data_IF_006992182687
#
_entry.id   IF_006992182687
#
_cell.length_a   1.000
_cell.length_b   1.000
_cell.length_c   1.000
_cell.angle_alpha   90.00
_cell.angle_beta   90.00
_cell.angle_gamma   90.00
#
_symmetry.space_group_name_H-M   'P 1'
#
loop_
_entity.id
_entity.type
_entity.pdbx_description
1 polymer ?
#
# COMPACT_ATOMS: atom_id res chain seq x y z
N UNK A 1 1.97 -76.45 14.26
CA UNK A 1 2.02 -75.43 14.25
C UNK A 1 3.00 -74.56 13.83
N UNK A 2 2.63 -74.13 12.73
CA UNK A 2 3.54 -73.13 12.32
C UNK A 2 2.93 -72.00 12.09
N UNK A 3 3.89 -70.76 12.84
CA UNK A 3 3.90 -69.44 13.18
C UNK A 3 4.43 -68.91 11.67
N UNK A 4 3.49 -68.49 10.77
CA UNK A 4 4.07 -67.08 9.47
C UNK A 4 4.14 -65.69 10.42
N UNK A 5 5.39 -65.58 10.63
CA UNK A 5 5.42 -63.67 10.96
C UNK A 5 5.48 -63.27 9.71
N UNK A 6 4.41 -62.62 9.26
CA UNK A 6 4.39 -61.53 7.93
C UNK A 6 4.94 -60.30 8.65
N UNK A 7 6.86 -59.61 8.68
CA UNK A 7 7.10 -58.42 8.64
C UNK A 7 6.64 -57.22 7.73
N UNK A 8 5.56 -56.81 7.82
CA UNK A 8 5.21 -55.16 6.96
C UNK A 8 6.27 -54.42 7.01
N UNK A 9 7.61 -54.00 5.78
CA UNK A 9 8.46 -53.27 5.89
C UNK A 9 7.21 -51.92 5.57
N UNK A 10 7.06 -50.68 6.37
CA UNK A 10 6.80 -49.56 6.35
C UNK A 10 7.92 -48.53 5.62
N UNK A 11 7.73 -48.65 4.26
CA UNK A 11 8.27 -47.71 3.58
C UNK A 11 8.48 -46.23 4.26
N UNK A 12 9.11 -45.39 4.64
CA UNK A 12 8.98 -43.82 4.85
C UNK A 12 9.11 -43.34 3.73
N UNK A 13 8.21 -42.85 2.96
CA UNK A 13 8.39 -42.03 2.14
C UNK A 13 8.54 -40.54 2.22
N UNK A 14 10.06 -40.46 2.43
CA UNK A 14 10.63 -38.52 2.35
C UNK A 14 9.76 -37.62 1.39
N UNK A 15 8.73 -37.33 1.36
CA UNK A 15 7.99 -36.50 0.49
C UNK A 15 8.90 -34.95 0.92
N UNK A 16 9.96 -35.14 0.22
CA UNK A 16 10.51 -33.62 0.25
C UNK A 16 9.57 -32.58 0.01
N UNK A 17 8.76 -31.61 0.44
CA UNK A 17 7.85 -30.70 0.36
C UNK A 17 8.74 -29.91 0.01
N UNK A 18 8.44 -29.20 -1.76
CA UNK A 18 9.03 -28.11 -1.81
C UNK A 18 8.16 -27.14 -0.80
N UNK A 19 9.72 -26.40 -0.46
CA UNK A 19 9.81 -25.14 0.27
C UNK A 19 9.01 -24.32 -0.44
N UNK A 20 7.89 -23.56 -0.86
CA UNK A 20 6.94 -22.17 -1.34
C UNK A 20 8.08 -21.44 0.02
N UNK A 21 8.98 -20.88 -1.20
CA UNK A 21 9.62 -19.83 -0.66
C UNK A 21 8.44 -18.79 0.28
N UNK A 22 8.51 -19.02 1.50
CA UNK A 22 7.38 -18.08 2.17
C UNK A 22 7.95 -16.47 1.47
N UNK A 23 6.52 -15.72 1.98
CA UNK A 23 7.41 -14.45 1.62
C UNK A 23 7.62 -13.91 2.91
N UNK A 24 8.96 -12.77 2.75
CA UNK A 24 9.90 -12.59 3.65
C UNK A 24 8.85 -11.55 4.50
N UNK A 25 8.46 -11.60 6.02
CA UNK A 25 8.22 -10.50 6.25
C UNK A 25 8.86 -9.97 7.64
N UNK A 26 8.64 -8.97 8.57
CA UNK A 26 9.66 -8.27 9.63
C UNK A 26 9.00 -9.32 10.76
N UNK A 27 9.72 -9.41 11.50
CA UNK A 27 11.13 -8.98 11.75
C UNK A 27 11.97 -10.39 11.49
N UNK A 28 11.65 -11.20 10.56
CA UNK A 28 12.40 -12.20 9.82
C UNK A 28 13.82 -12.20 9.34
N UNK A 29 14.63 -13.10 9.41
CA UNK A 29 16.23 -13.13 8.94
C UNK A 29 16.11 -12.22 7.40
N UNK A 30 15.40 -12.55 6.82
CA UNK A 30 14.86 -12.54 5.21
C UNK A 30 15.37 -10.88 5.12
N UNK A 31 14.45 -10.26 6.27
CA UNK A 31 14.32 -8.95 5.75
C UNK A 31 15.46 -7.82 5.48
N UNK A 32 15.19 -6.78 4.99
CA UNK A 32 16.38 -6.27 4.43
C UNK A 32 17.20 -5.18 5.37
N UNK A 33 18.67 -5.36 5.31
CA UNK A 33 19.18 -4.40 5.88
C UNK A 33 18.87 -3.08 5.85
N UNK A 34 19.24 -2.08 6.66
CA UNK A 34 19.11 -0.80 6.86
C UNK A 34 19.43 0.10 5.35
N UNK A 35 20.99 -0.68 5.12
CA UNK A 35 21.51 -0.42 3.68
C UNK A 35 20.76 -0.28 2.39
N UNK A 36 19.97 -1.59 2.66
CA UNK A 36 18.98 -1.99 1.05
C UNK A 36 18.08 -0.62 1.14
N UNK A 37 17.50 -1.08 2.68
CA UNK A 37 15.75 0.13 2.67
C UNK A 37 16.58 1.44 2.73
N UNK A 38 17.80 1.95 2.83
CA UNK A 38 18.50 3.28 2.49
C UNK A 38 19.12 3.51 1.14
N UNK A 39 19.15 2.12 0.12
CA UNK A 39 19.22 2.33 -1.05
C UNK A 39 18.12 2.97 -1.98
N UNK A 40 16.96 1.78 -1.39
CA UNK A 40 15.62 2.14 -2.46
C UNK A 40 15.20 3.68 -2.20
N UNK A 41 15.24 4.12 -0.78
CA UNK A 41 15.02 5.43 0.08
C UNK A 41 15.65 6.16 -1.34
N UNK A 42 16.76 6.50 -1.64
CA UNK A 42 17.81 6.91 -2.67
C UNK A 42 17.41 7.02 -4.38
N UNK A 43 16.85 5.67 -4.30
CA UNK A 43 16.11 5.30 -6.02
C UNK A 43 14.89 6.00 -5.94
N UNK A 44 13.96 6.00 -4.93
CA UNK A 44 12.49 6.81 -4.81
C UNK A 44 12.80 8.30 -4.57
N UNK A 45 14.03 8.92 -4.71
CA UNK A 45 13.62 10.20 -4.23
C UNK A 45 13.57 10.59 -2.63
N UNK A 46 13.71 9.87 -1.27
CA UNK A 46 13.10 10.03 -0.64
C UNK A 46 11.49 9.72 -0.47
N UNK A 47 11.17 9.02 -1.49
CA UNK A 47 9.63 8.23 -1.43
C UNK A 47 9.55 6.99 -0.22
N UNK A 48 10.55 6.58 0.44
CA UNK A 48 10.17 5.98 1.17
C UNK A 48 9.99 6.17 2.76
N UNK A 49 8.77 5.80 3.20
CA UNK A 49 8.83 5.92 4.98
C UNK A 49 8.65 5.10 5.57
N UNK A 50 9.34 5.23 6.74
CA UNK A 50 8.66 3.76 8.01
C UNK A 50 7.41 4.23 8.14
N UNK A 51 6.46 3.60 7.86
CA UNK A 51 4.69 3.63 8.44
C UNK A 51 4.63 3.53 9.70
N UNK A 52 3.71 3.84 10.66
CA UNK A 52 3.07 3.62 11.16
C UNK A 52 1.34 4.12 11.47
N UNK A 53 0.70 3.42 12.26
CA UNK A 53 -1.17 3.98 12.35
C UNK A 53 -0.64 5.76 12.76
N UNK A 54 -1.45 6.59 11.80
CA UNK A 54 -1.97 7.84 12.15
C UNK A 54 -1.49 8.59 13.46
N UNK A 55 -2.82 7.33 14.22
CA UNK A 55 -2.68 7.86 15.62
C UNK A 55 -1.29 7.82 17.05
N UNK A 56 -0.24 7.35 16.19
CA UNK A 56 1.11 6.92 16.47
C UNK A 56 1.28 8.69 17.44
N UNK A 57 1.49 9.58 16.28
CA UNK A 57 1.78 10.95 17.78
C UNK A 57 1.27 11.18 18.60
N UNK A 58 0.16 10.12 19.04
CA UNK A 58 -0.57 10.53 20.09
C UNK A 58 -0.56 9.63 21.42
N UNK A 59 0.44 8.69 21.36
CA UNK A 59 0.78 7.78 22.08
C UNK A 59 2.65 7.82 22.93
N UNK A 60 2.50 7.01 24.42
CA UNK A 60 3.51 7.40 25.10
C UNK A 60 5.10 7.37 24.22
N UNK A 61 5.28 6.20 23.38
CA UNK A 61 6.56 5.58 22.60
C UNK A 61 6.88 7.17 21.33
N UNK A 62 5.47 7.15 20.75
CA UNK A 62 6.12 8.61 19.73
C UNK A 62 5.53 10.01 19.75
N UNK A 63 5.15 10.24 21.41
CA UNK A 63 4.14 11.69 21.69
C UNK A 63 5.27 12.30 21.30
N UNK A 64 3.73 13.41 20.25
CA UNK A 64 4.19 14.74 19.85
C UNK A 64 2.94 15.22 19.98
N UNK A 65 2.35 16.29 20.60
CA UNK A 65 1.21 16.84 21.15
C UNK A 65 0.72 17.77 20.00
N UNK A 66 1.65 18.73 19.06
CA UNK A 66 1.27 19.06 17.63
C UNK A 66 0.81 18.18 16.82
N UNK A 67 2.15 17.42 16.41
CA UNK A 67 1.57 16.05 15.10
C UNK A 67 -0.04 15.23 15.93
N UNK A 68 -0.20 15.07 17.16
CA UNK A 68 -0.96 14.05 17.80
C UNK A 68 -2.58 15.45 16.78
N UNK A 69 -2.84 16.26 17.39
CA UNK A 69 -3.82 17.59 17.78
C UNK A 69 -4.17 17.73 16.02
N UNK A 70 -2.88 17.76 15.28
CA UNK A 70 -2.96 17.62 13.96
C UNK A 70 -3.92 16.29 13.08
N UNK A 71 -3.40 15.65 13.63
CA UNK A 71 -4.08 13.99 13.47
C UNK A 71 -5.60 13.73 13.79
N UNK A 72 -5.78 14.73 15.34
CA UNK A 72 -7.50 15.09 15.61
C UNK A 72 -8.09 15.49 14.80
N UNK A 73 -7.69 16.98 14.23
CA UNK A 73 -8.36 17.85 13.42
C UNK A 73 -8.61 16.96 12.36
N UNK A 74 -7.51 15.88 11.46
CA UNK A 74 -8.07 15.57 10.25
C UNK A 74 -8.49 14.47 10.46
N UNK A 75 -8.82 13.33 11.72
CA UNK A 75 -9.23 12.30 11.82
C UNK A 75 -10.18 11.58 10.82
N UNK A 76 -11.38 12.32 10.50
CA UNK A 76 -12.52 11.94 9.86
C UNK A 76 -12.63 12.52 8.00
N UNK A 77 -11.09 13.20 7.98
CA UNK A 77 -11.82 13.40 6.46
C UNK A 77 -10.74 12.08 6.05
N UNK A 78 -11.57 11.64 5.21
CA UNK A 78 -11.23 11.33 3.92
C UNK A 78 -10.11 11.00 3.36
N UNK A 79 -9.78 11.94 2.47
CA UNK A 79 -8.89 12.31 1.37
C UNK A 79 -7.37 12.08 2.34
N UNK A 80 -7.44 13.11 3.76
CA UNK A 80 -6.05 12.95 4.26
C UNK A 80 -6.04 11.84 5.08
N UNK A 81 -6.84 10.46 5.42
CA UNK A 81 -6.70 9.41 5.78
C UNK A 81 -6.23 8.60 4.66
N UNK A 82 -6.55 8.69 3.32
CA UNK A 82 -6.18 8.09 2.22
C UNK A 82 -4.64 8.63 1.72
N UNK A 83 -4.02 9.61 2.01
CA UNK A 83 -2.92 10.68 1.94
C UNK A 83 -1.85 9.93 3.01
N UNK A 84 -2.20 9.43 4.12
CA UNK A 84 -1.28 8.95 4.92
C UNK A 84 -1.37 7.66 4.68
N UNK A 85 0.18 7.26 4.84
CA UNK A 85 1.03 6.06 4.73
C UNK A 85 0.32 5.02 5.52
N UNK A 86 0.20 5.05 6.53
CA UNK A 86 -0.48 4.50 7.54
C UNK A 86 -1.82 4.48 7.85
N UNK A 87 -2.74 4.86 7.40
CA UNK A 87 -4.42 5.02 7.81
C UNK A 87 -4.88 4.57 6.52
N UNK A 88 -5.96 3.89 7.29
CA UNK A 88 -6.86 3.06 6.44
C UNK A 88 -8.40 4.18 6.92
N UNK A 89 -9.16 3.48 6.12
CA UNK A 89 -10.80 4.67 6.31
C UNK A 89 -11.07 3.50 7.42
N UNK A 90 -11.01 2.11 6.63
CA UNK A 90 -11.78 1.38 8.27
C UNK A 90 -10.37 0.86 8.96
N UNK A 91 -11.19 1.30 10.34
CA UNK A 91 -9.62 1.59 11.28
C UNK A 91 -9.34 0.32 12.25
N UNK A 92 -10.31 -0.69 11.51
CA UNK A 92 -9.92 -2.52 11.49
C UNK A 92 -8.64 -2.72 10.99
N UNK A 93 -8.09 -2.11 10.02
CA UNK A 93 -7.37 -2.74 9.06
C UNK A 93 -5.96 -2.08 9.07
N UNK A 94 -5.59 -0.56 10.00
CA UNK A 94 -4.64 0.00 10.84
C UNK A 94 -4.49 -0.72 12.22
N UNK A 95 -5.27 -1.30 13.30
CA UNK A 95 -5.07 -1.57 14.36
C UNK A 95 -4.93 -3.24 14.10
N UNK A 96 -5.08 -3.96 13.80
CA UNK A 96 -5.77 -5.42 13.80
C UNK A 96 -6.24 -5.60 15.45
N UNK A 97 -5.17 -6.49 16.00
CA UNK A 97 -5.72 -6.94 17.46
C UNK A 97 -4.83 -6.21 18.05
N UNK A 98 -4.11 -4.86 18.22
CA UNK A 98 -3.56 -4.12 18.77
C UNK A 98 -4.09 -2.87 18.84
N UNK A 99 -3.94 -1.89 19.57
CA UNK A 99 -5.05 -0.55 19.89
C UNK A 99 -3.47 0.33 19.71
N UNK A 100 -3.73 1.12 18.50
CA UNK A 100 -3.07 2.50 18.45
C UNK A 100 -4.20 3.36 17.52
N UNK A 101 -5.06 3.63 18.72
CA UNK A 101 -6.66 4.25 18.24
C UNK A 101 -5.91 5.92 19.24
N UNK A 102 -6.80 7.03 18.25
CA UNK A 102 -6.96 8.15 18.25
C UNK A 102 -7.52 9.23 19.53
N UNK A 103 -8.35 8.44 20.44
CA UNK A 103 -9.09 8.70 21.52
C UNK A 103 -8.45 7.68 22.92
N UNK A 104 -7.53 6.98 22.77
CA UNK A 104 -6.97 5.72 23.89
C UNK A 104 -5.89 7.17 24.98
N UNK A 105 -5.74 6.71 25.71
CA UNK A 105 -4.73 7.08 26.77
C UNK A 105 -3.05 7.01 26.47
N UNK A 106 -2.94 8.74 26.30
CA UNK A 106 -1.65 8.80 25.77
C UNK A 106 -0.43 8.09 26.17
N UNK A 107 -0.77 7.76 27.57
CA UNK A 107 0.21 6.70 28.20
C UNK A 107 0.38 5.44 27.82
N UNK A 108 -0.61 4.96 27.07
CA UNK A 108 -0.29 3.42 26.39
C UNK A 108 0.00 3.60 24.66
N UNK A 109 1.35 2.72 24.68
CA UNK A 109 2.41 2.64 23.87
C UNK A 109 1.26 2.09 22.46
N UNK A 110 1.84 2.42 21.25
CA UNK A 110 0.63 2.82 19.83
C UNK A 110 1.87 1.79 19.42
N UNK A 111 1.25 0.06 18.77
CA UNK A 111 1.74 -0.96 18.08
C UNK A 111 1.59 -0.37 16.39
N UNK A 112 2.66 -1.22 15.95
CA UNK A 112 1.99 -1.53 14.67
C UNK A 112 0.76 -1.65 13.60
N UNK A 113 0.25 -2.48 14.60
CA UNK A 113 -1.08 -3.21 13.69
C UNK A 113 -0.80 -3.99 12.82
N UNK A 114 -1.79 -3.78 12.05
CA UNK A 114 -1.41 -3.76 10.79
C UNK A 114 -1.01 -3.44 9.36
N UNK A 115 -0.65 -1.95 10.03
CA UNK A 115 0.43 -1.01 9.00
C UNK A 115 1.64 -1.86 8.60
N UNK A 116 1.91 -2.00 7.15
CA UNK A 116 2.93 -2.15 6.72
C UNK A 116 4.25 -0.97 7.13
N UNK A 117 5.50 -2.08 7.15
CA UNK A 117 6.43 -1.46 8.10
C UNK A 117 7.21 -0.26 7.05
N UNK A 118 7.23 -0.06 6.11
CA UNK A 118 7.78 0.26 5.16
C UNK A 118 6.67 0.66 3.95
N UNK A 119 6.36 2.25 4.01
CA UNK A 119 5.13 2.72 2.64
C UNK A 119 6.26 3.01 1.41
N UNK A 120 6.49 2.24 0.08
CA UNK A 120 7.26 3.24 -1.07
C UNK A 120 5.34 3.82 -1.58
N UNK A 121 5.88 5.83 -1.52
CA UNK A 121 5.24 6.26 -1.87
C UNK A 121 5.57 7.03 -3.14
N UNK A 122 5.22 5.89 -4.37
CA UNK A 122 5.45 6.09 -5.56
C UNK A 122 4.30 6.98 -6.44
N UNK A 123 5.29 8.32 -7.14
CA UNK A 123 4.74 9.20 -8.41
C UNK A 123 4.84 9.17 -9.44
N UNK A 124 5.63 8.18 -9.68
CA UNK A 124 5.51 7.95 -11.50
C UNK A 124 6.17 6.74 -11.56
N UNK A 125 5.85 6.13 -12.93
CA UNK A 125 6.11 4.75 -13.66
C UNK A 125 7.28 4.09 -12.97
N UNK A 126 8.44 5.03 -13.05
CA UNK A 126 9.99 4.30 -12.32
C UNK A 126 10.04 3.96 -10.65
N UNK A 127 9.56 4.81 -9.98
CA UNK A 127 9.31 4.48 -8.74
C UNK A 127 8.35 3.07 -8.28
N UNK A 128 7.32 2.64 -9.24
CA UNK A 128 6.90 1.73 -9.24
C UNK A 128 7.56 0.24 -9.62
N UNK A 129 8.31 0.70 -10.57
CA UNK A 129 8.92 -0.45 -10.87
C UNK A 129 10.17 -0.84 -10.13
N UNK A 130 10.83 0.23 -9.46
CA UNK A 130 12.55 0.40 -8.73
C UNK A 130 11.60 -0.61 -7.32
N UNK A 131 10.05 0.01 -6.74
CA UNK A 131 9.38 -0.88 -5.75
C UNK A 131 9.07 -1.88 -5.88
N UNK A 132 8.56 -2.32 -7.20
CA UNK A 132 8.24 -3.97 -7.23
C UNK A 132 9.85 -4.85 -7.24
N UNK A 133 10.26 -4.38 -8.13
CA UNK A 133 11.60 -4.71 -8.30
C UNK A 133 12.07 -5.27 -6.94
N UNK A 134 12.37 -4.06 -5.79
CA UNK A 134 13.10 -4.53 -4.26
C UNK A 134 12.03 -5.23 -3.95
N UNK A 135 10.87 -5.29 -3.65
CA UNK A 135 9.98 -6.17 -2.99
C UNK A 135 9.80 -7.65 -3.93
N UNK A 136 10.82 -7.95 -5.47
CA UNK A 136 10.67 -9.21 -5.87
C UNK A 136 12.21 -10.06 -5.01
N UNK A 137 12.99 -8.86 -5.55
CA UNK A 137 14.96 -9.38 -4.85
C UNK A 137 15.01 -9.77 -3.51
N UNK A 138 14.06 -9.14 -3.14
CA UNK A 138 14.02 -9.46 -1.42
C UNK A 138 12.48 -10.22 -0.94
N UNK A 139 12.13 -10.50 -2.09
CA UNK A 139 10.98 -12.08 -1.98
C UNK A 139 9.91 -11.26 -0.61
N UNK A 140 9.33 -9.64 -0.51
CA UNK A 140 8.82 -9.37 0.31
C UNK A 140 7.26 -9.98 0.38
N UNK A 141 6.69 -9.78 1.42
CA UNK A 141 5.29 -10.12 1.66
C UNK A 141 4.99 -8.81 1.41
N UNK A 142 3.98 -8.49 0.32
CA UNK A 142 4.08 -6.98 0.09
C UNK A 142 2.54 -6.65 -0.57
N UNK A 143 2.13 -5.68 0.19
CA UNK A 143 0.75 -4.56 0.06
C UNK A 143 0.71 -3.40 -0.96
N UNK A 144 0.14 -3.35 -1.25
CA UNK A 144 -0.76 -2.38 -2.68
C UNK A 144 -1.60 -1.02 -2.29
N UNK A 145 -1.55 -0.43 -1.77
CA UNK A 145 -2.68 1.05 -1.38
C UNK A 145 -3.00 2.07 -1.54
N UNK A 146 -4.34 2.17 -2.33
CA UNK A 146 -4.49 3.46 -3.25
C UNK A 146 -5.07 4.42 -1.93
N UNK A 147 -6.48 4.81 -2.30
CA UNK A 147 -7.18 5.55 -1.65
C UNK A 147 -7.97 5.01 0.22
N UNK A 148 -6.76 3.83 0.39
CA UNK A 148 -7.48 2.95 1.77
C UNK A 148 -9.02 2.58 2.08
N UNK A 149 -9.59 1.97 0.49
CA UNK A 149 -11.03 2.42 0.89
C UNK A 149 -11.47 0.71 0.71
N UNK A 150 -10.21 -0.16 1.20
CA UNK A 150 -10.70 -1.51 1.14
C UNK A 150 -11.16 -2.35 2.57
N UNK A 151 -12.38 -2.41 2.81
CA UNK A 151 -13.19 -3.28 3.76
C UNK A 151 -12.30 -4.70 4.16
N UNK A 152 -11.83 -5.21 3.01
CA UNK A 152 -11.35 -6.63 3.38
C UNK A 152 -9.95 -6.84 3.91
N UNK A 153 -9.14 -5.54 4.39
CA UNK A 153 -7.79 -6.18 4.59
C UNK A 153 -6.83 -5.96 3.39
N UNK A 154 -7.46 -6.45 2.21
CA UNK A 154 -6.28 -6.83 1.28
C UNK A 154 -4.96 -5.60 1.02
N UNK A 155 -5.13 -4.27 1.14
CA UNK A 155 -4.47 -3.48 1.05
C UNK A 155 -3.22 -3.37 2.58
N UNK A 156 -3.38 -3.71 3.74
CA UNK A 156 -2.95 -3.81 4.75
C UNK A 156 -2.68 -5.42 5.50
N UNK A 157 -1.22 -5.16 6.20
CA UNK A 157 -0.65 -6.16 6.57
C UNK A 157 0.37 -6.24 7.33
N UNK A 158 0.57 -6.64 8.70
CA UNK A 158 1.80 -6.71 9.92
C UNK A 158 2.88 -7.33 8.86
N UNK A 159 4.05 -6.51 8.86
CA UNK A 159 5.30 -7.24 8.83
C UNK A 159 5.73 -6.92 7.44
N UNK A 160 4.98 -6.21 6.60
CA UNK A 160 4.73 -6.65 5.20
C UNK A 160 5.65 -5.16 4.58
N UNK A 161 5.84 -5.39 3.07
CA UNK A 161 6.30 -3.78 2.30
C UNK A 161 5.11 -3.49 1.97
N UNK A 162 4.57 -1.92 1.86
CA UNK A 162 3.56 -1.53 1.33
C UNK A 162 4.37 -0.35 0.15
N UNK A 163 3.68 -0.62 -1.00
CA UNK A 163 3.78 0.26 -2.20
C UNK A 163 2.45 1.33 -2.17
N UNK A 164 2.19 2.67 -1.46
CA UNK A 164 1.60 3.74 -2.12
C UNK A 164 1.15 4.37 -3.26
N UNK A 165 0.01 4.39 -4.27
CA UNK A 165 -0.34 4.43 -5.29
C UNK A 165 -1.19 5.90 -5.13
N UNK A 166 -1.68 6.68 -3.96
CA UNK A 166 -2.22 7.45 -4.29
C UNK A 166 -1.53 8.82 -4.49
N UNK A 167 -0.09 9.15 -4.64
CA UNK A 167 0.38 10.41 -5.56
C UNK A 167 0.63 9.91 -6.85
N UNK A 168 0.27 8.82 -7.65
CA UNK A 168 0.46 8.71 -9.11
C UNK A 168 -0.77 9.00 -9.80
N UNK A 169 -0.46 10.65 -9.97
CA UNK A 169 -1.70 11.75 -10.40
C UNK A 169 -1.56 11.54 -11.98
N UNK A 170 -2.64 11.99 -12.91
CA UNK A 170 -2.98 11.89 -13.96
C UNK A 170 -4.13 11.38 -14.68
N UNK A 171 -4.48 12.72 -15.76
CA UNK A 171 -6.38 12.13 -16.42
C UNK A 171 -5.67 12.79 -17.90
N UNK A 172 -5.33 11.75 -18.61
CA UNK A 172 -5.16 12.46 -19.73
C UNK A 172 -6.10 12.04 -21.25
N UNK A 173 -6.74 12.61 -21.83
CA UNK A 173 -7.83 12.64 -22.50
C UNK A 173 -7.19 12.06 -24.34
N UNK A 174 -7.61 10.93 -24.01
CA UNK A 174 -7.51 10.26 -25.91
C UNK A 174 -8.74 10.06 -27.05
N UNK A 175 -8.57 11.78 -27.71
CA UNK A 175 -9.67 11.36 -28.59
C UNK A 175 -10.19 10.93 -30.20
N UNK A 176 -8.29 9.81 -30.24
CA UNK A 176 -8.28 9.13 -30.77
C UNK A 176 -7.91 7.71 -30.85
N UNK A 177 -8.54 7.17 -29.50
CA UNK A 177 -7.80 5.94 -29.16
C UNK A 177 -8.25 4.86 -30.10
N UNK A 178 -7.16 3.68 -30.14
CA UNK A 178 -7.55 2.60 -30.81
C UNK A 178 -7.10 1.57 -29.98
N UNK A 179 -7.69 0.69 -29.27
CA UNK A 179 -7.62 -0.51 -28.68
C UNK A 179 -6.13 -1.46 -29.48
N UNK A 180 -5.16 -1.67 -28.80
CA UNK A 180 -4.07 -2.50 -29.70
C UNK A 180 -4.61 -4.08 -30.31
N UNK A 181 -4.24 -4.16 -30.96
CA UNK A 181 -5.33 -5.65 -31.69
C UNK A 181 -6.13 -5.63 -32.12
N UNK A 182 -6.70 -4.31 -32.22
CA UNK A 182 -8.10 -4.19 -33.13
C UNK A 182 -8.23 -3.92 -34.84
N UNK A 183 -9.02 -4.92 -35.25
CA UNK A 183 -9.18 -5.27 -37.09
C UNK A 183 -8.67 -3.66 -37.31
N UNK A 184 -8.18 -3.72 -38.89
CA UNK A 184 -7.74 -3.12 -39.90
C UNK A 184 -9.35 -2.34 -40.08
N UNK A 185 -9.42 -0.94 -40.04
CA UNK A 185 -10.67 -0.34 -40.50
C UNK A 185 -11.65 0.13 -38.72
N UNK A 186 -10.71 -0.38 -37.91
CA UNK A 186 -11.67 0.13 -36.52
C UNK A 186 -11.53 1.82 -36.40
N UNK A 187 -12.94 1.72 -36.11
CA UNK A 187 -12.25 3.83 -35.99
C UNK A 187 -12.17 3.73 -34.45
N UNK A 188 -11.72 5.44 -34.01
CA UNK A 188 -11.03 5.96 -33.41
C UNK A 188 -12.60 5.89 -32.61
N UNK A 189 -11.95 5.83 -30.85
CA UNK A 189 -13.06 6.47 -29.96
C UNK A 189 -11.96 7.20 -28.82
N UNK A 190 -13.29 8.47 -28.37
CA UNK A 190 -12.33 9.20 -27.25
C UNK A 190 -12.51 7.93 -25.78
N UNK A 191 -11.07 8.37 -25.07
CA UNK A 191 -10.76 7.19 -24.01
C UNK A 191 -10.08 8.31 -23.20
N UNK A 192 -9.92 8.16 -22.31
CA UNK A 192 -9.44 8.54 -20.86
C UNK A 192 -8.42 7.87 -20.12
N UNK A 193 -7.11 7.81 -20.18
CA UNK A 193 -6.78 7.40 -19.27
C UNK A 193 -6.16 7.82 -17.95
N UNK A 194 -6.51 7.22 -16.93
CA UNK A 194 -6.27 7.56 -15.49
C UNK A 194 -5.62 7.12 -14.71
N UNK A 195 -4.30 7.95 -13.89
CA UNK A 195 -3.93 7.31 -13.33
C UNK A 195 -4.55 6.88 -11.92
N UNK A 196 -3.26 5.41 -11.56
CA UNK A 196 -3.95 4.65 -10.07
C UNK A 196 -3.97 5.33 -8.93
N UNK A 197 -3.58 6.85 -8.70
CA UNK A 197 -3.91 7.00 -7.57
C UNK A 197 -4.82 8.44 -7.61
N UNK A 198 -5.48 8.60 -8.99
CA UNK A 198 -6.93 9.27 -9.33
C UNK A 198 -7.95 8.82 -8.19
N UNK A 199 -8.74 10.01 -7.88
CA UNK A 199 -10.30 10.00 -7.08
C UNK A 199 -11.04 9.91 -7.98
N UNK A 200 -12.06 9.06 -8.10
CA UNK A 200 -12.91 9.76 -9.08
C UNK A 200 -13.71 10.67 -8.61
N UNK A 201 -13.90 11.36 -7.94
CA UNK A 201 -14.25 12.83 -7.77
C UNK A 201 -13.56 13.59 -8.18
N UNK A 202 -12.55 13.25 -8.57
CA UNK A 202 -11.24 13.90 -9.46
C UNK A 202 -11.74 13.89 -11.22
N UNK A 203 -11.87 12.83 -11.43
CA UNK A 203 -12.14 11.70 -12.39
C UNK A 203 -13.68 12.59 -12.97
N UNK A 204 -14.58 12.36 -12.26
CA UNK A 204 -15.87 13.11 -12.71
C UNK A 204 -15.87 14.16 -13.32
N UNK A 205 -15.54 15.12 -11.70
CA UNK A 205 -15.40 16.55 -12.20
C UNK A 205 -14.55 17.24 -13.35
N UNK A 206 -13.74 16.26 -14.08
CA UNK A 206 -12.71 16.02 -15.19
C UNK A 206 -13.14 16.33 -16.31
N UNK A 207 -14.30 14.79 -16.03
CA UNK A 207 -15.08 14.72 -17.50
C UNK A 207 -16.26 15.37 -18.06
N UNK A 208 -16.94 15.55 -16.92
CA UNK A 208 -18.07 16.60 -17.56
C UNK A 208 -18.28 18.06 -17.28
N UNK A 209 -17.33 18.84 -16.93
CA UNK A 209 -17.06 20.47 -17.44
C UNK A 209 -16.78 20.82 -18.21
N UNK A 210 -17.41 21.97 -19.02
CA UNK A 210 -16.46 22.92 -19.75
C UNK A 210 -15.13 23.84 -19.20
N UNK A 211 -14.74 22.56 -18.00
CA UNK A 211 -13.61 23.72 -17.82
C UNK A 211 -12.29 22.25 -17.66
N UNK A 212 -12.34 21.64 -18.32
CA UNK A 212 -11.09 20.52 -18.15
C UNK A 212 -9.96 20.85 -17.29
N UNK A 213 -9.72 22.05 -17.73
CA UNK A 213 -8.70 22.73 -16.79
C UNK A 213 -8.47 22.65 -15.28
N UNK A 214 -9.78 23.48 -14.72
CA UNK A 214 -10.08 24.03 -13.90
C UNK A 214 -10.08 23.03 -12.82
N UNK A 215 -10.81 21.57 -12.99
CA UNK A 215 -10.95 20.88 -11.63
C UNK A 215 -9.71 19.89 -12.02
N UNK A 216 -8.63 19.66 -12.79
CA UNK A 216 -7.33 18.76 -12.89
C UNK A 216 -6.83 19.39 -11.72
N UNK A 217 -6.75 21.07 -12.12
CA UNK A 217 -5.88 22.03 -11.05
C UNK A 217 -6.33 21.69 -9.72
N UNK A 218 -7.57 21.77 -8.87
CA UNK A 218 -7.58 21.79 -7.88
C UNK A 218 -7.50 19.66 -7.11
N UNK A 219 -7.69 19.41 -8.48
CA UNK A 219 -7.21 17.58 -7.67
C UNK A 219 -5.90 17.10 -7.59
N UNK A 220 -5.27 17.98 -8.26
CA UNK A 220 -3.46 18.01 -8.25
C UNK A 220 -3.09 18.82 -7.04
N UNK A 221 -3.78 19.20 -6.49
CA UNK A 221 -3.65 20.53 -4.80
C UNK A 221 -3.70 19.97 -3.79
N UNK A 222 -4.85 19.25 -3.99
CA UNK A 222 -6.11 18.42 -2.63
C UNK A 222 -5.01 17.87 -1.56
N UNK A 223 -4.28 17.08 -2.55
CA UNK A 223 -3.03 16.90 -2.01
C UNK A 223 -2.07 17.47 -1.04
N UNK A 224 -2.19 18.96 -0.92
CA UNK A 224 -1.81 19.75 -1.05
C UNK A 224 -1.90 21.24 -0.04
N UNK A 225 -3.37 20.91 0.04
CA UNK A 225 -4.06 21.72 0.66
C UNK A 225 -5.35 21.63 2.00
N UNK A 226 -3.85 20.44 2.57
CA UNK A 226 -4.68 20.35 4.21
C UNK A 226 -3.44 20.08 5.04
#
# INVERSE_FOLDING_TARGET
MIYLVVQTLVALSLVAASQRNEPCTYPNACWPSDRAWSLLNRTLQGGLVRARPPAAPCHANFLNDTACNAVKENWSLSFWRGDQPGAYIDTAWENGDSYCNIDNDSAVPCDQGLVPIYMAQVKNTADVQAAVSFARDHSLSTRVKGASHDFLGRSSGNGTFGIQTIKLKGIEFDDSFKPKGSPPGTASQTAVHIAAGEHWYCTYGTTQGTQRNSTHHRCQQSGQRT
#
